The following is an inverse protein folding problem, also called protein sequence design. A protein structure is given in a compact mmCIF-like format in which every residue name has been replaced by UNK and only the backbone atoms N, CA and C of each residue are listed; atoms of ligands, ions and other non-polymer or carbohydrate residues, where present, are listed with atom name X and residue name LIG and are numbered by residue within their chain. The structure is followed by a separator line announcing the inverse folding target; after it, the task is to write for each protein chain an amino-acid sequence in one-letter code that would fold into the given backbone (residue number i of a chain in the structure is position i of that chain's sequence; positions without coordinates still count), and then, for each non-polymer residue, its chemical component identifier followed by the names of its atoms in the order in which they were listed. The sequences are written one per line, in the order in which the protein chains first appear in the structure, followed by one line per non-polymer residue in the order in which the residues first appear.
data_IF_704125354691
#
_entry.id   IF_704125354691
#
_cell.length_a   1.000
_cell.length_b   1.000
_cell.length_c   1.000
_cell.angle_alpha   90.00
_cell.angle_beta   90.00
_cell.angle_gamma   90.00
#
_symmetry.space_group_name_H-M   'P 1'
#
loop_
_entity.id
_entity.type
_entity.pdbx_description
1 polymer ?
#
# COMPACT_ATOMS: atom_id res chain seq x y z
N UNK A 1 41.72 -31.37 3.09
CA UNK A 1 41.27 -29.79 3.25
C UNK A 1 39.49 -30.59 2.81
N UNK A 2 38.76 -30.11 3.69
CA UNK A 2 37.82 -30.42 3.41
C UNK A 2 36.82 -29.17 3.40
N UNK A 3 35.60 -29.24 1.71
CA UNK A 3 35.36 -28.06 1.24
C UNK A 3 33.69 -27.63 2.39
N UNK A 4 33.53 -27.04 2.98
CA UNK A 4 32.83 -26.57 3.68
C UNK A 4 32.17 -25.90 2.72
N UNK A 5 30.10 -26.83 2.74
CA UNK A 5 29.95 -26.36 1.70
C UNK A 5 28.70 -25.19 2.48
N UNK A 6 28.99 -23.70 2.23
CA UNK A 6 27.95 -22.70 2.63
C UNK A 6 26.49 -23.04 2.06
N UNK A 7 25.84 -23.54 3.33
CA UNK A 7 23.88 -23.54 2.76
C UNK A 7 23.86 -22.20 2.84
N UNK A 8 23.41 -21.87 1.87
CA UNK A 8 22.40 -20.63 1.47
C UNK A 8 21.10 -21.17 2.22
N UNK A 9 20.80 -19.57 3.07
CA UNK A 9 19.48 -20.02 3.74
C UNK A 9 18.72 -19.82 3.23
N UNK A 10 17.52 -21.27 2.85
CA UNK A 10 16.73 -21.30 2.04
C UNK A 10 15.26 -20.30 2.15
N UNK A 11 15.10 -19.63 1.59
CA UNK A 11 14.09 -18.21 1.57
C UNK A 11 12.93 -18.91 1.54
N UNK A 12 12.03 -19.27 2.62
CA UNK A 12 10.83 -19.67 2.70
C UNK A 12 10.22 -18.70 1.82
N UNK A 13 9.55 -19.68 1.00
CA UNK A 13 8.04 -18.73 0.05
C UNK A 13 7.28 -17.82 0.89
N UNK A 14 7.52 -16.44 0.65
CA UNK A 14 6.15 -15.91 1.30
C UNK A 14 4.46 -16.18 1.32
N UNK A 15 4.63 -16.63 2.04
CA UNK A 15 3.13 -16.83 2.37
C UNK A 15 2.68 -15.47 1.67
N UNK A 16 1.33 -15.80 0.97
CA UNK A 16 0.41 -15.06 0.34
C UNK A 16 -0.32 -14.74 0.94
N UNK A 17 -0.48 -13.60 2.40
CA UNK A 17 -1.65 -13.09 2.75
C UNK A 17 -2.51 -12.32 1.52
N UNK A 18 -3.79 -12.64 1.78
CA UNK A 18 -4.56 -12.39 0.84
C UNK A 18 -4.91 -11.01 0.64
N UNK A 19 -5.10 -10.71 -0.62
CA UNK A 19 -5.33 -9.73 -1.39
C UNK A 19 -5.09 -8.15 -0.16
N UNK A 20 -3.56 -7.97 -0.59
CA UNK A 20 -3.09 -6.50 -0.31
C UNK A 20 -3.38 -5.84 -1.93
N UNK A 21 -4.06 -5.22 -1.51
CA UNK A 21 -4.05 -3.89 -3.17
C UNK A 21 -2.38 -2.97 -3.34
N UNK A 22 -1.30 -3.27 -2.16
CA UNK A 22 -0.31 -1.92 -2.29
C UNK A 22 0.84 -3.77 -1.87
N UNK A 23 1.99 -3.19 -2.77
CA UNK A 23 3.17 -4.14 -2.74
C UNK A 23 4.20 -3.66 -1.36
N UNK A 24 4.52 -3.99 -0.51
CA UNK A 24 5.56 -3.79 0.65
C UNK A 24 6.82 -2.74 0.27
N UNK A 25 7.22 -3.82 -1.00
CA UNK A 25 8.99 -2.61 -1.21
C UNK A 25 8.66 -1.63 -2.08
N UNK A 26 7.92 -0.92 -2.92
CA UNK A 26 7.60 0.35 -3.07
C UNK A 26 7.46 1.17 -2.07
N UNK A 27 6.47 0.52 -1.16
CA UNK A 27 6.36 1.53 0.27
C UNK A 27 7.45 1.86 1.00
N UNK A 28 7.89 0.51 1.47
CA UNK A 28 9.42 0.74 2.11
C UNK A 28 10.53 1.98 1.17
N UNK A 29 10.48 1.48 0.16
CA UNK A 29 11.10 2.36 -0.55
C UNK A 29 10.67 3.64 -0.39
N UNK A 30 9.78 4.31 -0.50
CA UNK A 30 9.66 5.79 -0.06
C UNK A 30 9.76 5.80 1.47
N UNK A 31 9.42 5.16 2.41
CA UNK A 31 9.74 5.18 3.68
C UNK A 31 11.20 5.45 4.09
N UNK A 32 11.82 5.06 2.82
CA UNK A 32 13.40 5.06 3.34
C UNK A 32 13.91 6.76 2.54
N UNK A 33 13.29 6.94 1.54
CA UNK A 33 13.39 7.95 0.58
C UNK A 33 13.28 9.19 1.52
N UNK A 34 12.18 9.20 2.46
CA UNK A 34 11.66 10.58 3.41
C UNK A 34 12.50 9.86 4.81
N UNK A 35 13.76 9.24 5.25
CA UNK A 35 14.42 9.24 6.37
C UNK A 35 14.50 8.05 7.45
N UNK A 36 13.44 7.07 6.70
CA UNK A 36 13.18 6.01 7.53
C UNK A 36 14.52 4.58 7.31
N UNK A 37 15.81 4.70 7.91
CA UNK A 37 16.32 3.62 7.40
C UNK A 37 15.65 2.14 8.21
N UNK A 38 15.29 2.33 9.09
CA UNK A 38 14.95 0.97 9.82
C UNK A 38 13.59 0.99 9.76
N UNK A 39 13.03 0.32 9.18
CA UNK A 39 11.46 -0.06 8.86
C UNK A 39 11.00 -1.17 9.55
N UNK A 40 10.32 -1.68 10.43
CA UNK A 40 10.06 -2.72 11.03
C UNK A 40 8.74 -3.00 10.16
N UNK A 41 8.70 -4.41 10.09
CA UNK A 41 7.39 -5.82 9.04
C UNK A 41 6.38 -4.95 9.32
N UNK A 42 6.01 -4.75 10.88
CA UNK A 42 4.69 -4.20 11.19
C UNK A 42 4.34 -3.08 10.98
N UNK A 43 5.36 -2.08 11.19
CA UNK A 43 4.93 -0.95 10.47
C UNK A 43 4.81 -0.49 9.47
N UNK A 44 5.33 -1.21 8.68
CA UNK A 44 4.78 -1.19 6.89
C UNK A 44 3.72 -1.89 6.99
N UNK A 45 3.26 -2.85 7.33
CA UNK A 45 1.97 -3.58 7.23
C UNK A 45 0.60 -2.56 7.33
N UNK A 46 0.94 -1.65 8.63
CA UNK A 46 -0.33 -1.07 9.55
C UNK A 46 -0.29 0.45 8.64
N UNK A 47 0.95 0.60 7.55
CA UNK A 47 1.00 2.01 7.06
C UNK A 47 0.10 1.48 5.98
N UNK A 48 -0.08 0.12 5.42
CA UNK A 48 -0.45 -0.09 4.12
C UNK A 48 -1.55 0.19 4.36
N UNK A 49 -2.19 -0.77 5.40
CA UNK A 49 -3.56 -1.11 6.07
C UNK A 49 -4.36 0.20 5.90
N UNK A 50 -3.68 1.44 6.34
CA UNK A 50 -4.05 2.72 6.72
C UNK A 50 -4.29 3.48 4.76
N UNK A 51 -3.15 3.15 4.28
CA UNK A 51 -3.51 3.61 3.20
C UNK A 51 -4.57 2.71 2.20
N UNK A 52 -4.89 1.79 2.64
CA UNK A 52 -6.09 0.99 1.56
C UNK A 52 -7.29 1.42 2.46
N UNK A 53 -7.42 1.85 3.71
CA UNK A 53 -8.78 2.03 3.96
C UNK A 53 -8.84 3.52 3.66
N UNK A 54 -8.33 4.59 3.84
CA UNK A 54 -7.83 5.80 2.85
C UNK A 54 -8.50 5.73 1.95
N UNK A 55 -8.03 4.86 0.96
CA UNK A 55 -7.98 4.93 -0.49
C UNK A 55 -9.72 4.39 -0.96
N UNK A 56 -10.32 3.24 0.04
CA UNK A 56 -11.57 3.05 -0.09
C UNK A 56 -12.30 4.10 -0.23
N UNK A 57 -12.25 4.56 0.84
CA UNK A 57 -12.82 5.70 2.10
C UNK A 57 -13.28 6.87 0.80
N UNK A 58 -12.22 7.50 0.62
CA UNK A 58 -12.02 8.32 -0.44
C UNK A 58 -12.53 7.74 -2.09
N UNK A 59 -12.31 6.59 -2.46
CA UNK A 59 -13.23 6.14 -3.38
C UNK A 59 -14.66 6.09 -3.28
N UNK A 60 -15.30 5.59 -2.28
CA UNK A 60 -16.36 5.33 -2.09
C UNK A 60 -17.36 7.32 -1.93
N UNK A 61 -16.61 8.20 -1.82
CA UNK A 61 -17.38 9.42 -1.23
C UNK A 61 -17.34 9.85 -2.62
N UNK A 62 -16.06 10.08 -3.54
CA UNK A 62 -15.94 10.18 -4.91
C UNK A 62 -17.08 9.52 -6.01
N UNK A 63 -17.66 8.56 -5.80
CA UNK A 63 -18.35 8.00 -6.64
C UNK A 63 -19.74 8.14 -6.14
N UNK A 64 -19.96 8.82 -4.58
CA UNK A 64 -20.97 9.45 -4.32
C UNK A 64 -21.58 10.77 -5.03
N UNK A 65 -20.07 11.51 -5.04
CA UNK A 65 -19.87 12.88 -5.60
C UNK A 65 -20.69 12.57 -7.51
N UNK A 66 -19.66 11.56 -8.11
CA UNK A 66 -19.76 11.26 -9.42
C UNK A 66 -21.29 11.15 -9.77
N UNK A 67 -21.71 9.93 -8.75
CA UNK A 67 -23.46 9.96 -9.03
C UNK A 67 -23.83 10.73 -8.81
N UNK A 68 -23.99 11.89 -7.90
CA UNK A 68 -24.94 13.13 -7.73
C UNK A 68 -24.61 13.90 -8.96
N UNK A 69 -23.62 14.23 -9.48
CA UNK A 69 -23.56 14.79 -10.89
C UNK A 69 -24.17 14.03 -12.21
N UNK A 70 -24.80 12.98 -12.08
CA UNK A 70 -25.19 12.02 -13.37
C UNK A 70 -24.23 11.85 -13.82
N UNK A 71 -22.91 11.58 -13.51
CA UNK A 71 -21.78 11.05 -14.38
C UNK A 71 -21.29 9.40 -14.11
N UNK A 72 -21.02 8.68 -15.20
CA UNK A 72 -20.75 7.40 -14.93
C UNK A 72 -18.96 7.36 -14.68
N UNK A 73 -18.43 8.40 -15.39
CA UNK A 73 -16.73 7.89 -14.48
C UNK A 73 -16.60 9.66 -13.52
N UNK A 74 -15.70 8.01 -11.95
CA UNK A 74 -15.03 9.22 -11.95
C UNK A 74 -13.67 10.28 -12.15
N UNK A 75 -14.25 11.49 -12.08
CA UNK A 75 -12.93 12.27 -12.56
C UNK A 75 -12.11 12.45 -11.33
N UNK A 76 -10.40 13.36 -11.91
CA UNK A 76 -10.16 13.67 -10.38
C UNK A 76 -10.72 14.56 -9.76
N UNK A 77 -11.51 15.79 -10.17
CA UNK A 77 -12.18 16.60 -9.49
C UNK A 77 -13.02 16.15 -8.27
N UNK A 78 -13.40 14.70 -8.14
CA UNK A 78 -14.23 13.61 -7.35
C UNK A 78 -13.23 13.30 -6.48
N UNK A 79 -11.48 13.15 -6.84
CA UNK A 79 -11.21 12.68 -6.12
C UNK A 79 -10.50 13.42 -5.60
N UNK A 80 -10.29 14.58 -5.69
CA UNK A 80 -9.75 16.04 -5.28
C UNK A 80 -10.79 16.21 -4.11
N UNK A 81 -12.30 16.76 -4.66
CA UNK A 81 -13.28 16.88 -3.59
C UNK A 81 -13.07 15.87 -2.24
N UNK A 82 -13.57 14.89 -2.73
CA UNK A 82 -13.19 13.82 -1.31
C UNK A 82 -11.94 13.27 -0.50
N UNK A 83 -10.68 14.06 -0.77
CA UNK A 83 -9.56 13.67 -0.42
C UNK A 83 -9.28 15.17 0.44
N UNK A 84 -10.43 15.87 0.68
CA UNK A 84 -9.58 17.80 0.87
C UNK A 84 -9.53 17.58 2.29
N UNK A 85 -10.16 16.55 2.94
CA UNK A 85 -10.28 16.29 4.48
C UNK A 85 -9.48 15.13 5.25
N UNK A 86 -8.85 14.49 3.65
CA UNK A 86 -8.01 13.07 4.77
C UNK A 86 -6.62 13.72 5.81
#
# INVERSE_FOLDING_TARGET
MAKKKTSTPNKTPAKKSGDSYMAKAPIRRLMKKVGADLVAAEALDQLIAFLEKTAIDTTKKAIKMCNADKRKRVMGSDIRKASARI
#
